data_IF_536467424019
#
_entry.id   IF_536467424019
#
_cell.length_a   1.000
_cell.length_b   1.000
_cell.length_c   1.000
_cell.angle_alpha   90.00
_cell.angle_beta   90.00
_cell.angle_gamma   90.00
#
_symmetry.space_group_name_H-M   'P 1'
#
loop_
_entity.id
_entity.type
_entity.pdbx_description
1 polymer ?
#
# COMPACT_ATOMS: atom_id res chain seq x y z
N UNK A 1 -1.40 21.29 9.67
CA UNK A 1 -1.65 20.05 10.01
C UNK A 1 -0.96 19.34 11.07
N UNK A 2 -0.49 19.07 12.46
CA UNK A 2 0.23 18.24 13.02
C UNK A 2 0.78 17.23 12.41
N UNK A 3 2.10 16.93 11.92
CA UNK A 3 2.71 16.05 11.74
C UNK A 3 2.71 15.11 12.94
N UNK A 4 1.59 14.02 13.53
CA UNK A 4 1.66 13.26 14.33
C UNK A 4 2.99 12.36 14.28
N UNK A 5 4.24 12.19 15.04
CA UNK A 5 5.33 10.77 14.44
C UNK A 5 4.68 9.81 14.45
N UNK A 6 3.45 9.16 15.19
CA UNK A 6 3.17 7.95 14.69
C UNK A 6 2.20 7.61 13.68
N UNK A 7 2.13 8.33 12.60
CA UNK A 7 0.84 7.96 11.35
C UNK A 7 1.43 7.29 10.84
N UNK A 8 2.86 7.18 10.70
CA UNK A 8 3.36 6.31 9.91
C UNK A 8 4.47 4.89 10.07
N UNK A 9 4.33 3.84 9.59
CA UNK A 9 5.15 3.19 10.43
C UNK A 9 5.51 2.09 9.56
N UNK A 10 7.21 2.05 9.22
CA UNK A 10 7.45 0.89 8.51
C UNK A 10 7.78 -0.14 8.88
N UNK A 11 7.11 -0.84 7.25
CA UNK A 11 6.75 -2.43 7.49
C UNK A 11 7.78 -3.45 6.77
N UNK A 12 8.53 -4.00 7.19
CA UNK A 12 10.02 -4.23 6.45
C UNK A 12 9.52 -5.38 5.63
N UNK A 13 9.76 -6.03 4.03
CA UNK A 13 9.10 -6.85 3.56
C UNK A 13 9.39 -8.33 3.87
N UNK A 14 10.00 -8.75 5.31
CA UNK A 14 9.62 -10.38 6.06
C UNK A 14 8.26 -9.98 6.47
N UNK A 15 7.51 -9.13 6.81
CA UNK A 15 6.09 -8.94 7.06
C UNK A 15 5.64 -8.80 6.16
N UNK A 16 5.30 -8.84 4.75
CA UNK A 16 4.44 -8.92 3.59
C UNK A 16 4.75 -9.80 2.94
N UNK A 17 5.71 -10.51 2.41
CA UNK A 17 6.17 -11.42 2.24
C UNK A 17 5.41 -13.10 2.54
N UNK A 18 4.67 -12.59 3.68
CA UNK A 18 3.77 -14.06 4.47
C UNK A 18 2.20 -14.00 4.38
N UNK A 19 2.23 -12.72 3.67
CA UNK A 19 0.70 -12.37 3.54
C UNK A 19 0.45 -12.74 2.25
N UNK A 20 1.28 -12.66 0.80
CA UNK A 20 1.18 -12.96 -0.53
C UNK A 20 0.24 -14.03 -1.04
N UNK A 21 0.82 -15.17 -0.37
CA UNK A 21 0.17 -16.35 -0.47
C UNK A 21 -1.53 -16.84 -0.29
N UNK A 22 -1.84 -15.82 0.47
CA UNK A 22 -3.46 -15.66 0.91
C UNK A 22 -4.02 -14.59 0.36
N UNK A 23 -3.61 -13.48 -0.42
CA UNK A 23 -4.02 -12.76 -1.77
C UNK A 23 -4.76 -13.50 -2.85
N UNK A 24 -5.97 -13.17 -3.23
CA UNK A 24 -6.46 -13.86 -4.87
C UNK A 24 -6.18 -13.51 -5.86
N UNK A 25 -5.81 -14.44 -6.43
CA UNK A 25 -5.38 -14.00 -8.16
C UNK A 25 -6.20 -13.02 -9.07
N UNK A 26 -5.54 -12.19 -9.97
CA UNK A 26 -6.46 -11.33 -10.56
C UNK A 26 -7.50 -10.17 -10.13
N UNK A 27 -7.21 -9.91 -8.92
CA UNK A 27 -7.28 -8.56 -8.13
C UNK A 27 -6.59 -7.40 -7.82
N UNK A 28 -6.89 -6.47 -8.28
CA UNK A 28 -6.07 -5.22 -8.28
C UNK A 28 -6.00 -5.04 -6.42
N UNK A 29 -5.02 -4.42 -6.36
CA UNK A 29 -4.48 -4.54 -4.43
C UNK A 29 -4.29 -2.93 -4.11
N UNK A 30 -5.33 -2.24 -3.59
CA UNK A 30 -4.64 -1.07 -3.57
C UNK A 30 -4.03 -1.14 -2.10
N UNK A 31 -3.25 -0.15 -2.07
CA UNK A 31 -2.31 -0.05 -0.61
C UNK A 31 -2.61 1.47 0.05
N UNK A 32 -3.65 1.83 0.28
CA UNK A 32 -4.45 3.33 0.83
C UNK A 32 -3.00 4.04 1.58
N UNK A 33 -2.32 3.42 2.21
CA UNK A 33 -1.22 4.46 2.86
C UNK A 33 0.20 4.40 2.66
N UNK A 34 0.68 3.75 1.28
CA UNK A 34 1.42 3.44 0.89
C UNK A 34 2.20 4.49 -0.17
N UNK A 35 3.53 4.45 -0.43
CA UNK A 35 4.28 4.94 -1.40
C UNK A 35 4.80 4.38 -2.53
N UNK A 36 5.28 4.28 -3.34
CA UNK A 36 5.90 3.17 -4.74
C UNK A 36 7.33 2.62 -3.87
N UNK A 37 7.78 3.20 -3.17
CA UNK A 37 8.74 2.53 -2.26
C UNK A 37 8.58 1.56 -0.95
N UNK A 38 7.08 1.81 -0.96
CA UNK A 38 6.64 0.70 0.42
C UNK A 38 6.75 -0.92 0.20
N UNK A 39 7.49 -1.55 0.79
CA UNK A 39 7.63 -2.75 0.81
C UNK A 39 6.74 -3.46 0.57
N UNK A 40 5.25 -2.82 0.84
CA UNK A 40 3.52 -3.54 0.34
C UNK A 40 3.76 -3.26 -1.53
N UNK A 41 4.09 -2.31 -1.97
CA UNK A 41 3.57 -1.82 -3.16
C UNK A 41 5.07 -3.01 -3.93
N UNK A 42 6.24 -2.72 -3.37
CA UNK A 42 7.02 -3.70 -3.95
C UNK A 42 6.66 -4.90 -4.03
N UNK A 43 6.82 -5.75 -2.97
CA UNK A 43 6.47 -7.23 -3.28
C UNK A 43 5.24 -7.62 -3.61
N UNK A 44 3.97 -6.73 -3.28
CA UNK A 44 2.72 -7.20 -4.25
C UNK A 44 3.13 -6.96 -5.76
N UNK A 45 3.79 -5.74 -6.25
CA UNK A 45 4.06 -6.01 -8.05
C UNK A 45 5.55 -7.11 -8.53
N UNK A 46 6.09 -7.19 -7.78
CA UNK A 46 6.99 -8.55 -7.11
C UNK A 46 6.55 -9.97 -7.59
N UNK A 47 4.81 -9.75 -7.11
CA UNK A 47 4.57 -11.22 -7.10
C UNK A 47 3.56 -11.08 -7.97
N UNK A 48 3.32 -10.06 -8.83
CA UNK A 48 2.63 -9.82 -10.09
C UNK A 48 1.10 -10.02 -9.86
N UNK A 49 0.87 -9.08 -8.47
CA UNK A 49 -0.28 -8.43 -8.73
C UNK A 49 -0.42 -6.68 -9.03
N UNK A 50 -1.31 -6.58 -9.86
CA UNK A 50 -1.60 -5.11 -10.15
C UNK A 50 -2.07 -3.99 -8.68
N UNK A 51 -1.16 -3.60 -8.73
CA UNK A 51 -1.09 -2.32 -7.25
C UNK A 51 -1.34 -0.81 -7.61
N UNK A 52 -2.92 -0.21 -6.97
CA UNK A 52 -2.67 1.04 -6.82
C UNK A 52 -2.44 1.12 -5.36
N UNK A 53 -1.87 2.49 -5.26
CA UNK A 53 -1.14 3.47 -4.44
C UNK A 53 -1.31 4.61 -4.00
N UNK A 54 -1.69 4.71 -2.32
CA UNK A 54 -2.05 6.53 -2.48
C UNK A 54 -1.73 7.02 -0.73
N UNK A 55 -1.44 8.07 -1.04
CA UNK A 55 -0.17 8.77 0.19
C UNK A 55 -1.70 9.66 0.65
N UNK A 56 -1.35 10.67 2.13
CA UNK A 56 -1.77 11.42 2.62
C UNK A 56 -1.00 12.64 2.25
N UNK A 57 0.37 12.41 1.65
CA UNK A 57 1.07 13.08 1.34
C UNK A 57 0.63 13.68 -0.14
N UNK A 58 0.43 13.04 -0.87
CA UNK A 58 0.10 12.96 -2.29
C UNK A 58 -1.37 13.26 -2.75
N UNK A 59 -1.96 14.47 -1.63
CA UNK A 59 -3.19 14.77 -0.96
C UNK A 59 -4.37 13.90 -1.65
N UNK A 60 -4.00 12.25 -1.91
CA UNK A 60 -4.48 11.19 -1.86
C UNK A 60 -5.27 10.70 -0.08
N UNK A 61 -6.14 11.56 0.71
CA UNK A 61 -6.39 10.93 1.64
C UNK A 61 -7.38 9.92 1.89
N UNK A 62 -6.76 8.90 2.58
CA UNK A 62 -8.09 7.07 2.60
C UNK A 62 -9.12 7.66 2.76
N UNK A 63 -10.22 8.47 3.48
CA UNK A 63 -11.29 8.59 3.89
C UNK A 63 -11.88 9.55 2.45
N UNK A 64 -11.53 10.01 2.35
CA UNK A 64 -12.09 11.21 0.97
C UNK A 64 -11.13 10.30 -0.62
N UNK A 65 -10.70 9.58 -0.74
CA UNK A 65 -9.95 9.25 -2.19
C UNK A 65 -10.02 7.30 -2.24
N UNK A 66 -10.79 7.40 -3.09
CA UNK A 66 -10.68 5.69 -3.70
C UNK A 66 -10.01 5.70 -5.17
N UNK A 67 -9.36 5.50 -5.40
CA UNK A 67 -8.41 5.23 -6.84
C UNK A 67 -9.59 4.23 -7.81
N UNK A 68 -9.97 5.03 -8.96
CA UNK A 68 -10.20 3.78 -10.02
C UNK A 68 -10.37 2.57 -9.90
N UNK A 69 -11.27 1.51 -10.33
CA UNK A 69 -11.48 0.40 -10.71
C UNK A 69 -10.00 -0.32 -11.50
#
# INVERSE_FOLDING_TARGET
>A
MFLNCSDEKYTPGYGVAPIIKYLPEGKIIWCPFDTCHSEFVLHLQEAGFQVKYSHINTGQDFFAYEPDC
#
